data_IF_826851556076
#
_entry.id   IF_826851556076
#
_cell.length_a   1.000
_cell.length_b   1.000
_cell.length_c   1.000
_cell.angle_alpha   90.00
_cell.angle_beta   90.00
_cell.angle_gamma   90.00
#
_symmetry.space_group_name_H-M   'P 1'
#
loop_
_entity.id
_entity.type
_entity.pdbx_description
1 polymer ?
#
# COMPACT_ATOMS: atom_id res chain seq x y z
N UNK A 1 15.08 13.44 -6.85
CA UNK A 1 15.22 12.17 -7.46
C UNK A 1 13.75 10.90 -6.72
N UNK A 2 12.79 10.45 -7.18
CA UNK A 2 12.04 9.70 -6.41
C UNK A 2 13.05 8.23 -6.76
N UNK A 3 12.77 7.30 -5.20
CA UNK A 3 13.55 6.37 -5.65
C UNK A 3 13.30 5.34 -6.84
N UNK A 4 11.77 5.36 -7.20
CA UNK A 4 11.58 4.56 -8.52
C UNK A 4 12.35 5.19 -9.55
N UNK A 5 12.74 6.12 -10.07
CA UNK A 5 13.79 6.53 -10.85
C UNK A 5 15.16 5.93 -10.77
N UNK A 6 15.88 5.99 -9.84
CA UNK A 6 17.06 5.54 -9.71
C UNK A 6 17.12 4.21 -9.17
N UNK A 7 16.09 3.54 -9.28
CA UNK A 7 15.82 1.97 -9.35
C UNK A 7 15.78 1.22 -10.87
N UNK A 8 15.36 1.84 -11.93
CA UNK A 8 15.65 2.09 -13.18
C UNK A 8 16.54 1.07 -13.60
N UNK A 9 17.79 1.41 -12.97
CA UNK A 9 19.03 0.66 -13.34
C UNK A 9 19.65 -0.58 -13.21
N UNK A 10 18.55 -1.21 -11.42
CA UNK A 10 19.18 -1.73 -10.98
C UNK A 10 17.80 -2.82 -10.73
N UNK A 11 17.27 -3.57 -11.08
CA UNK A 11 15.91 -4.21 -11.27
C UNK A 11 16.15 -5.19 -10.00
N UNK A 12 17.50 -6.10 -9.59
CA UNK A 12 17.49 -6.86 -8.39
C UNK A 12 17.35 -6.05 -7.29
N UNK A 13 17.51 -4.78 -7.15
CA UNK A 13 17.71 -4.26 -5.68
C UNK A 13 16.19 -3.39 -5.93
N UNK A 14 15.72 -3.42 -6.97
CA UNK A 14 13.76 -2.91 -6.71
C UNK A 14 13.06 -3.76 -6.41
N UNK A 15 13.64 -5.69 -6.47
CA UNK A 15 12.48 -6.18 -5.98
C UNK A 15 13.44 -6.63 -4.69
N UNK A 16 14.13 -6.16 -3.80
CA UNK A 16 15.06 -6.63 -2.90
C UNK A 16 14.23 -6.23 -1.83
N UNK A 17 15.12 -6.39 -0.32
CA UNK A 17 14.37 -5.72 0.97
C UNK A 17 14.70 -4.13 0.79
N UNK A 18 15.17 -3.76 0.10
CA UNK A 18 15.66 -2.22 -0.06
C UNK A 18 14.15 -1.16 -0.62
N UNK A 19 13.38 -1.59 -0.81
CA UNK A 19 12.37 -1.33 -1.22
C UNK A 19 11.12 -1.49 -0.49
N UNK A 20 11.10 -2.58 0.90
CA UNK A 20 10.15 -3.01 1.80
C UNK A 20 9.88 -2.32 2.49
N UNK A 21 8.60 -2.08 2.12
CA UNK A 21 7.47 -1.19 3.44
C UNK A 21 6.87 0.28 2.18
N UNK A 22 6.07 1.10 2.69
CA UNK A 22 5.85 1.92 1.86
C UNK A 22 6.40 3.30 1.70
N UNK A 23 6.89 4.18 1.03
CA UNK A 23 7.34 5.25 0.62
C UNK A 23 7.29 6.28 1.98
N UNK A 24 8.08 7.04 2.30
CA UNK A 24 7.69 8.05 2.61
C UNK A 24 6.23 9.19 2.39
N UNK A 25 5.04 9.08 3.34
CA UNK A 25 4.14 9.70 3.06
C UNK A 25 3.86 11.25 3.23
N UNK A 26 4.73 11.53 4.33
CA UNK A 26 5.09 13.06 4.65
C UNK A 26 4.79 14.18 3.58
N UNK A 27 4.69 13.67 2.58
CA UNK A 27 4.40 14.50 1.37
C UNK A 27 3.35 14.92 0.96
N UNK A 28 2.00 13.55 1.22
CA UNK A 28 1.26 13.41 0.23
C UNK A 28 -0.19 13.94 1.03
N UNK A 29 -0.69 14.93 -0.27
CA UNK A 29 -2.31 15.74 0.98
C UNK A 29 -3.38 14.45 0.64
N UNK A 30 -3.59 13.77 1.34
CA UNK A 30 -4.88 12.74 1.40
C UNK A 30 -6.18 13.78 0.60
N UNK A 31 -6.35 14.99 1.18
CA UNK A 31 -7.31 15.77 0.19
C UNK A 31 -6.85 15.96 -1.24
N UNK A 32 -5.87 15.87 -1.46
CA UNK A 32 -5.91 15.92 -3.37
C UNK A 32 -6.05 14.67 -3.76
N UNK A 33 -6.85 14.54 -4.42
CA UNK A 33 -7.65 13.36 -5.22
C UNK A 33 -6.16 12.50 -6.22
N UNK A 34 -5.18 13.37 -7.05
CA UNK A 34 -4.23 12.83 -8.18
C UNK A 34 -2.67 11.91 -6.44
N UNK A 35 -2.73 12.59 -5.30
CA UNK A 35 -1.98 12.02 -4.52
C UNK A 35 -2.42 10.80 -3.79
N UNK A 36 -3.89 10.58 -3.57
CA UNK A 36 -4.71 10.00 -3.01
C UNK A 36 -4.32 8.31 -4.46
N UNK A 37 -4.65 8.94 -5.29
CA UNK A 37 -4.29 7.79 -6.87
C UNK A 37 -2.83 7.23 -6.52
N UNK A 38 -1.92 8.18 -6.16
CA UNK A 38 -0.27 7.71 -6.16
C UNK A 38 -0.07 6.88 -4.97
N UNK A 39 -0.86 6.80 -3.79
CA UNK A 39 -0.65 6.54 -2.52
C UNK A 39 -1.19 4.98 -2.82
N UNK A 40 -2.35 5.11 -3.63
CA UNK A 40 -3.28 3.50 -3.58
C UNK A 40 -2.52 3.05 -4.48
N UNK A 41 -1.71 3.52 -5.80
CA UNK A 41 -1.09 2.58 -6.59
C UNK A 41 0.48 1.63 -5.85
N UNK A 42 1.24 2.97 -5.13
CA UNK A 42 2.27 2.87 -4.24
C UNK A 42 2.08 1.78 -3.04
N UNK A 43 0.50 1.52 -3.06
CA UNK A 43 0.38 0.52 -1.82
C UNK A 43 0.13 -0.56 -2.12
N UNK A 44 -0.72 -0.80 -3.37
CA UNK A 44 -0.92 -1.97 -4.32
C UNK A 44 0.49 -2.29 -5.12
N UNK A 45 0.53 -1.98 -5.56
CA UNK A 45 2.97 -2.65 -5.89
C UNK A 45 3.65 -2.96 -4.45
N UNK A 46 3.48 -2.42 -3.75
CA UNK A 46 4.57 -2.87 -2.40
C UNK A 46 3.87 -4.27 -1.79
N UNK A 47 2.22 -4.53 -1.54
CA UNK A 47 1.89 -5.57 -1.61
C UNK A 47 2.18 -6.33 -2.40
N UNK A 48 2.11 -5.96 -3.61
CA UNK A 48 2.00 -7.61 -4.84
C UNK A 48 3.25 -7.50 -4.73
N UNK A 49 4.30 -6.95 -4.75
CA UNK A 49 6.02 -6.92 -4.92
C UNK A 49 6.00 -8.06 -3.32
N UNK A 50 5.75 -8.02 -2.66
CA UNK A 50 6.35 -8.29 -1.24
C UNK A 50 4.98 -9.16 -0.01
N UNK A 51 4.25 -9.55 -0.84
CA UNK A 51 3.53 -10.64 -0.10
C UNK A 51 3.05 -11.48 -1.41
N UNK A 52 3.77 -12.64 -1.60
CA UNK A 52 3.79 -13.02 -2.99
C UNK A 52 2.51 -14.31 -2.51
N UNK A 53 1.87 -14.79 -1.08
CA UNK A 53 0.83 -15.37 -1.00
C UNK A 53 -0.20 -14.54 -1.43
N UNK A 54 -0.38 -13.18 -1.65
CA UNK A 54 -1.71 -12.61 -2.44
C UNK A 54 -1.50 -12.28 -3.68
N UNK A 55 -2.41 -12.02 -4.54
CA UNK A 55 -2.76 -12.05 -5.87
C UNK A 55 -4.27 -11.23 -6.15
N UNK A 56 -4.11 -10.93 -7.22
CA UNK A 56 -5.33 -9.57 -7.67
C UNK A 56 -5.59 -8.86 -6.36
N UNK A 57 -4.53 -8.39 -5.81
CA UNK A 57 -4.62 -7.05 -5.27
C UNK A 57 -5.22 -5.78 -5.68
N UNK A 58 -6.07 -5.48 -4.89
CA UNK A 58 -6.89 -3.93 -5.10
C UNK A 58 -6.93 -3.15 -3.78
N UNK A 59 -6.21 -1.93 -3.64
CA UNK A 59 -6.48 -1.24 -2.43
C UNK A 59 -7.57 -0.44 -2.84
N UNK A 60 -8.59 -0.17 -1.69
CA UNK A 60 -9.21 1.13 -1.85
C UNK A 60 -9.12 1.94 -0.77
N UNK A 61 -9.28 3.41 -1.09
CA UNK A 61 -8.74 4.26 -0.27
C UNK A 61 -10.15 4.85 0.46
N UNK A 62 -10.11 4.89 1.89
CA UNK A 62 -11.62 5.99 1.99
C UNK A 62 -11.45 7.06 1.86
N UNK A 63 -12.59 7.84 1.73
CA UNK A 63 -12.72 9.12 1.50
C UNK A 63 -12.09 10.00 3.07
N UNK A 64 -11.44 10.67 2.84
CA UNK A 64 -10.25 11.82 4.03
C UNK A 64 -11.57 12.26 4.77
N UNK A 65 -12.17 12.10 6.13
CA UNK A 65 -12.74 12.93 6.89
C UNK A 65 -12.14 14.04 7.05
N UNK A 66 -12.66 15.21 6.69
CA UNK A 66 -11.90 16.57 7.61
C UNK A 66 -11.30 16.86 8.49
N UNK A 67 -11.19 16.17 9.33
CA UNK A 67 -10.49 15.89 11.11
C UNK A 67 -9.28 15.07 11.01
N UNK A 68 -9.68 14.14 10.15
CA UNK A 68 -9.07 12.62 10.79
C UNK A 68 -7.51 12.63 10.23
N UNK A 69 -6.47 12.91 10.70
CA UNK A 69 -5.10 11.99 9.99
C UNK A 69 -4.95 11.05 10.15
N UNK A 70 -6.21 10.27 10.12
CA UNK A 70 -6.09 8.78 9.54
C UNK A 70 -6.29 8.18 8.27
N UNK A 71 -4.91 7.64 7.24
CA UNK A 71 -5.81 6.82 6.46
C UNK A 71 -6.12 5.42 6.88
N UNK A 72 -7.58 5.35 5.78
CA UNK A 72 -8.15 3.97 6.22
C UNK A 72 -7.99 3.62 5.00
N UNK A 73 -7.75 2.05 4.39
CA UNK A 73 -7.46 1.62 3.19
C UNK A 73 -8.37 0.10 3.63
N UNK A 74 -8.94 -0.36 2.51
CA UNK A 74 -9.25 -1.78 2.44
C UNK A 74 -8.34 -2.56 1.05
N UNK A 75 -7.96 -3.40 1.70
CA UNK A 75 -7.09 -4.75 0.55
C UNK A 75 -7.77 -5.56 0.47
N UNK A 76 -8.16 -5.67 -0.97
CA UNK A 76 -9.02 -6.79 -1.55
C UNK A 76 -7.85 -7.90 -2.46
N UNK A 77 -7.79 -8.98 -1.61
CA UNK A 77 -7.25 -9.96 -2.49
C UNK A 77 -7.48 -11.51 -2.55
N UNK A 78 -6.66 -12.63 -3.79
CA UNK A 78 -6.58 -13.62 -3.50
C UNK A 78 -5.90 -14.24 -2.88
N UNK A 79 -5.87 -15.42 -1.93
CA UNK A 79 -4.64 -15.74 -1.01
C UNK A 79 -4.42 -17.07 -2.18
N UNK A 80 -3.38 -17.49 -2.56
CA UNK A 80 -2.36 -18.05 -3.19
C UNK A 80 -2.46 -19.59 -2.86
N UNK A 81 -2.12 -19.33 -1.75
CA UNK A 81 -1.13 -20.40 -0.43
C UNK A 81 -2.10 -21.32 -0.28
N UNK A 82 -3.42 -20.88 -0.21
CA UNK A 82 -4.59 -22.29 -0.07
C UNK A 82 -5.10 -22.59 -1.12
N UNK A 83 -5.48 -23.66 -1.30
CA UNK A 83 -5.98 -25.09 -2.04
C UNK A 83 -7.20 -23.96 -2.86
N UNK A 84 -8.01 -23.62 -2.06
CA UNK A 84 -9.75 -23.25 -2.59
C UNK A 84 -9.30 -21.51 -2.94
N UNK A 85 -8.05 -20.69 -2.55
CA UNK A 85 -7.73 -19.60 -3.28
C UNK A 85 -9.11 -18.62 -3.16
N UNK A 86 -9.10 -18.62 -1.57
CA UNK A 86 -9.94 -17.99 -1.19
C UNK A 86 -9.41 -16.20 -1.50
N UNK A 87 -10.64 -15.29 -1.54
CA UNK A 87 -10.87 -14.11 -1.49
C UNK A 87 -10.75 -13.95 -0.12
N UNK A 88 -9.74 -12.79 0.38
CA UNK A 88 -9.71 -12.05 1.40
C UNK A 88 -9.31 -10.55 1.57
N UNK A 89 -10.01 -10.03 3.06
CA UNK A 89 -10.69 -8.41 2.86
C UNK A 89 -9.30 -8.21 4.29
N UNK A 90 -8.81 -6.82 4.32
CA UNK A 90 -7.79 -6.57 5.45
C UNK A 90 -8.47 -4.80 5.28
N UNK A 91 -9.21 -4.70 5.90
CA UNK A 91 -8.92 -3.27 6.72
C UNK A 91 -7.61 -2.96 7.72
N UNK A 92 -7.17 -1.75 7.06
CA UNK A 92 -5.78 -1.39 7.51
C UNK A 92 -6.48 0.23 7.86
N UNK A 93 -5.96 0.80 9.06
CA UNK A 93 -5.70 2.05 9.50
C UNK A 93 -4.40 2.38 9.57
N UNK A 94 -3.67 3.71 8.87
CA UNK A 94 -2.76 4.24 9.11
C UNK A 94 -2.75 5.62 9.62
N UNK A 95 -2.20 6.12 10.94
CA UNK A 95 -1.67 7.40 11.59
C UNK A 95 -0.51 8.05 10.78
N UNK A 96 -0.95 8.78 9.78
CA UNK A 96 0.18 9.35 9.36
C UNK A 96 1.33 10.69 10.21
N UNK A 97 0.48 10.94 11.67
CA UNK A 97 1.33 11.48 12.35
C UNK A 97 2.00 10.85 13.50
N UNK A 98 1.87 9.59 13.44
CA UNK A 98 2.60 8.64 14.26
C UNK A 98 3.01 7.26 13.92
N UNK A 99 3.33 7.19 12.53
CA UNK A 99 3.32 5.94 12.15
C UNK A 99 2.47 4.43 12.59
N UNK A 100 1.66 4.84 13.80
CA UNK A 100 1.06 3.50 14.26
C UNK A 100 0.13 3.09 12.96
N UNK A 101 0.07 1.70 13.21
CA UNK A 101 -0.67 0.72 12.43
C UNK A 101 -1.32 -0.34 12.68
N UNK A 102 -2.63 -0.36 12.19
CA UNK A 102 -3.88 -0.94 12.74
C UNK A 102 -4.31 -2.03 11.83
N UNK A 103 -4.40 -3.05 11.88
CA UNK A 103 -4.73 -3.93 10.71
C UNK A 103 -5.56 -4.83 11.60
N UNK A 104 -6.66 -4.83 10.83
CA UNK A 104 -8.29 -5.91 11.24
C UNK A 104 -8.65 -6.99 9.59
N UNK A 105 -8.18 -8.28 10.21
CA UNK A 105 -9.03 -8.95 9.19
C UNK A 105 -9.81 -10.50 9.90
#
# INVERSE_FOLDING_TARGET
MPLDELMESFPQARDSLLTFGIPDLSGISLLNPDDRELLREQLRRSIELHEPRLSRVRVNLDAPREMERHLRFRVDAVLKVHPHRPPVTFDATLQLSSNVYKVQG
#
